data_IF_575165930757
#
_entry.id   IF_575165930757
#
_cell.length_a   1.000
_cell.length_b   1.000
_cell.length_c   1.000
_cell.angle_alpha   90.00
_cell.angle_beta   90.00
_cell.angle_gamma   90.00
#
_symmetry.space_group_name_H-M   'P 1'
#
loop_
_entity.id
_entity.type
_entity.pdbx_description
1 polymer ?
#
# COMPACT_ATOMS: atom_id res chain seq x y z
N UNK A 1 18.97 -1.85 -17.00
CA UNK A 1 17.93 -2.31 -15.90
C UNK A 1 16.32 -1.14 -16.88
N UNK A 2 15.40 -1.86 -17.23
CA UNK A 2 14.81 -1.09 -18.02
C UNK A 2 13.23 -0.95 -16.96
N UNK A 3 13.03 0.79 -17.43
CA UNK A 3 11.87 0.94 -16.39
C UNK A 3 10.57 -0.62 -16.37
N UNK A 4 9.98 -0.92 -15.56
CA UNK A 4 9.10 -1.63 -15.46
C UNK A 4 7.75 -1.40 -16.45
N UNK A 5 7.57 0.57 -15.56
CA UNK A 5 6.27 1.33 -15.74
C UNK A 5 7.10 2.54 -15.81
N UNK A 6 6.49 3.64 -17.06
CA UNK A 6 6.64 4.57 -16.55
C UNK A 6 5.33 5.66 -16.25
N UNK A 7 5.83 6.70 -16.09
CA UNK A 7 4.51 7.39 -16.00
C UNK A 7 3.89 8.30 -16.45
N UNK A 8 2.86 8.78 -17.72
CA UNK A 8 1.67 9.60 -17.85
C UNK A 8 2.75 10.99 -18.71
N UNK A 9 3.18 12.06 -17.43
CA UNK A 9 3.81 12.82 -17.90
C UNK A 9 5.56 12.78 -17.39
N UNK A 10 6.04 11.15 -17.75
CA UNK A 10 7.64 11.08 -17.43
C UNK A 10 8.20 11.64 -16.04
N UNK A 11 7.55 11.93 -15.33
CA UNK A 11 7.82 12.15 -13.61
C UNK A 11 8.81 11.24 -13.00
N UNK A 12 7.78 9.78 -13.42
CA UNK A 12 7.85 8.66 -12.58
C UNK A 12 8.96 7.38 -13.73
N UNK A 13 9.16 6.79 -13.20
CA UNK A 13 9.68 5.40 -13.25
C UNK A 13 9.59 4.78 -12.38
N UNK A 14 9.32 3.04 -12.35
CA UNK A 14 9.31 2.38 -11.69
C UNK A 14 10.28 0.91 -12.28
N UNK A 15 10.53 0.06 -11.46
CA UNK A 15 11.57 -0.83 -11.72
C UNK A 15 11.40 -2.18 -10.80
N UNK A 16 10.83 -2.75 -11.67
CA UNK A 16 10.93 -4.35 -10.73
C UNK A 16 11.93 -5.25 -11.00
N UNK A 17 12.68 -6.50 -9.94
CA UNK A 17 13.11 -7.33 -9.47
C UNK A 17 12.21 -8.08 -9.37
N UNK A 18 12.02 -9.64 -9.93
CA UNK A 18 11.93 -10.89 -9.70
C UNK A 18 12.49 -11.30 -8.57
N UNK A 19 13.14 -11.30 -7.35
CA UNK A 19 13.66 -12.13 -6.11
C UNK A 19 13.27 -13.66 -6.62
N UNK A 20 11.97 -14.59 -6.37
CA UNK A 20 11.80 -15.32 -6.48
C UNK A 20 10.86 -15.51 -7.20
N UNK A 21 11.17 -16.73 -8.21
CA UNK A 21 10.12 -16.91 -9.25
C UNK A 21 9.03 -17.46 -8.74
N UNK A 22 7.67 -16.64 -9.56
CA UNK A 22 6.17 -16.62 -9.27
C UNK A 22 6.18 -16.22 -8.17
N UNK A 23 6.79 -16.08 -6.83
CA UNK A 23 6.69 -15.73 -5.51
C UNK A 23 6.68 -14.01 -5.11
N UNK A 24 7.56 -13.49 -5.49
CA UNK A 24 8.27 -12.15 -4.87
C UNK A 24 8.43 -11.55 -5.87
N UNK A 25 7.72 -10.01 -5.70
CA UNK A 25 8.51 -9.01 -6.91
C UNK A 25 8.83 -7.96 -6.00
N UNK A 26 9.95 -7.52 -6.16
CA UNK A 26 10.30 -6.20 -5.49
C UNK A 26 10.44 -5.18 -6.37
N UNK A 27 9.84 -3.95 -5.92
CA UNK A 27 9.58 -2.50 -6.79
C UNK A 27 10.28 -1.36 -6.18
N UNK A 28 11.26 -0.90 -6.88
CA UNK A 28 11.74 0.53 -6.13
C UNK A 28 11.16 1.57 -7.23
N UNK A 29 11.04 2.98 -7.12
CA UNK A 29 10.37 3.92 -8.13
C UNK A 29 11.56 5.00 -8.21
N UNK A 30 11.92 5.75 -9.20
CA UNK A 30 12.83 6.73 -9.01
C UNK A 30 11.92 7.87 -10.00
N UNK A 31 12.36 9.24 -9.06
CA UNK A 31 11.63 10.07 -9.71
C UNK A 31 12.98 10.68 -11.19
N UNK A 32 12.10 11.35 -12.22
CA UNK A 32 13.21 12.09 -13.36
C UNK A 32 12.99 13.43 -12.81
N UNK A 33 14.20 14.20 -12.54
CA UNK A 33 14.41 15.67 -12.63
C UNK A 33 14.86 15.72 -13.68
N UNK A 34 14.61 16.94 -14.52
CA UNK A 34 15.18 17.63 -15.48
C UNK A 34 16.27 18.18 -15.43
N UNK A 35 17.53 17.98 -16.39
CA UNK A 35 18.96 18.53 -15.98
C UNK A 35 19.48 17.42 -14.72
N UNK A 36 18.80 16.76 -14.19
CA UNK A 36 19.45 15.40 -13.12
C UNK A 36 19.44 14.38 -13.17
N UNK A 37 20.00 13.31 -12.83
CA UNK A 37 20.25 12.27 -12.72
C UNK A 37 18.77 11.65 -12.03
N UNK A 38 18.44 10.37 -12.77
CA UNK A 38 17.29 9.77 -11.90
C UNK A 38 17.79 9.44 -10.69
N UNK A 39 17.24 9.48 -9.83
CA UNK A 39 17.19 9.80 -8.62
C UNK A 39 16.24 8.40 -7.89
N UNK A 40 16.31 7.71 -7.11
CA UNK A 40 15.34 6.73 -6.10
C UNK A 40 15.17 7.42 -5.44
N UNK A 41 13.43 7.55 -5.11
CA UNK A 41 12.12 7.79 -3.90
C UNK A 41 13.19 7.41 -2.67
N UNK A 42 12.96 8.45 -1.80
CA UNK A 42 12.67 8.05 -0.01
C UNK A 42 11.67 8.06 0.68
N UNK A 43 11.72 7.58 1.27
CA UNK A 43 10.02 7.26 2.38
C UNK A 43 9.35 8.13 2.56
N UNK A 44 10.22 9.20 3.21
CA UNK A 44 9.55 10.64 3.36
C UNK A 44 8.84 11.68 2.28
N UNK A 45 9.66 11.26 0.96
CA UNK A 45 8.86 11.72 -0.35
C UNK A 45 7.72 11.05 -1.00
N UNK A 46 7.88 9.42 -0.79
CA UNK A 46 6.55 8.97 -1.24
C UNK A 46 5.27 9.14 -0.20
N UNK A 47 5.51 9.53 1.02
CA UNK A 47 4.34 9.77 1.69
C UNK A 47 3.75 11.14 1.36
N UNK A 48 4.36 12.22 1.06
CA UNK A 48 4.41 13.52 0.72
C UNK A 48 3.33 13.37 -0.90
N UNK A 49 4.30 12.38 -1.92
CA UNK A 49 3.53 11.99 -2.92
C UNK A 49 1.92 11.33 -3.22
N UNK A 50 1.85 10.30 -2.37
CA UNK A 50 0.72 10.45 -2.09
C UNK A 50 -0.11 10.67 -1.93
N UNK A 51 0.17 11.99 -0.89
CA UNK A 51 -0.90 13.38 -0.07
C UNK A 51 -1.13 14.35 -1.38
N UNK A 52 -0.37 14.42 -2.25
CA UNK A 52 0.09 15.43 -3.13
C UNK A 52 0.03 15.38 -4.50
N UNK A 53 0.21 14.23 -4.94
CA UNK A 53 0.99 14.05 -6.28
C UNK A 53 -0.09 12.84 -7.08
N UNK A 54 -1.15 13.87 -7.96
CA UNK A 54 -1.98 12.70 -9.01
C UNK A 54 -1.25 11.90 -9.68
N UNK A 55 0.22 11.65 -10.19
CA UNK A 55 0.60 11.59 -11.48
C UNK A 55 1.65 9.84 -10.63
N UNK A 56 2.18 10.37 -9.68
CA UNK A 56 2.61 9.18 -8.46
C UNK A 56 1.52 8.37 -8.51
N UNK A 57 0.24 9.22 -7.33
CA UNK A 57 -0.96 7.72 -7.52
C UNK A 57 -1.20 6.93 -8.24
N UNK A 58 -1.11 7.65 -9.51
CA UNK A 58 -1.66 6.57 -10.67
C UNK A 58 -0.43 5.89 -11.51
N UNK A 59 0.48 6.04 -11.15
CA UNK A 59 1.78 5.23 -11.67
C UNK A 59 1.61 4.13 -10.57
N UNK A 60 1.87 4.26 -9.41
CA UNK A 60 1.82 3.50 -8.33
C UNK A 60 0.65 2.41 -8.30
N UNK A 61 -0.67 2.76 -8.25
CA UNK A 61 -1.77 1.91 -8.78
C UNK A 61 -1.54 1.26 -9.79
N UNK A 62 -1.06 2.12 -11.04
CA UNK A 62 -0.44 0.81 -12.28
C UNK A 62 0.63 0.18 -12.01
N UNK A 63 1.19 0.28 -11.33
CA UNK A 63 2.62 -0.56 -10.85
C UNK A 63 2.07 -1.62 -10.05
N UNK A 64 1.42 -1.62 -9.20
CA UNK A 64 0.59 -3.02 -8.38
C UNK A 64 -0.13 -3.26 -9.09
N UNK A 65 -1.20 -2.92 -9.76
CA UNK A 65 -2.66 -3.44 -11.08
C UNK A 65 -1.49 -4.29 -12.53
N UNK A 66 -0.27 -3.97 -12.53
CA UNK A 66 0.09 -4.86 -13.42
C UNK A 66 1.56 -6.18 -12.87
N UNK A 67 1.24 -6.11 -11.83
CA UNK A 67 1.71 -7.12 -10.95
C UNK A 67 1.05 -8.73 -11.98
N UNK A 68 1.57 -9.29 -12.09
CA UNK A 68 0.95 -10.58 -12.91
C UNK A 68 0.48 -11.45 -11.66
N UNK A 69 0.63 -11.81 -10.12
CA UNK A 69 -0.20 -12.33 -9.47
C UNK A 69 -1.78 -12.09 -9.26
N UNK A 70 -2.70 -13.40 -9.03
CA UNK A 70 -4.20 -13.00 -9.59
C UNK A 70 -4.17 -12.27 -8.11
N UNK A 71 -3.32 -12.61 -6.60
CA UNK A 71 -3.54 -11.57 -5.44
C UNK A 71 -2.11 -11.59 -5.07
N UNK A 72 -2.19 -10.78 -4.24
CA UNK A 72 -0.90 -10.90 -3.34
C UNK A 72 -0.60 -10.14 -2.03
N UNK A 73 0.01 -10.26 -0.99
CA UNK A 73 0.64 -9.52 0.25
C UNK A 73 1.64 -8.05 -0.43
N UNK A 74 1.42 -7.06 0.24
CA UNK A 74 2.21 -5.78 0.10
C UNK A 74 2.30 -5.56 0.97
N UNK A 75 4.28 -5.48 0.81
CA UNK A 75 4.82 -5.17 2.02
C UNK A 75 6.07 -3.93 1.96
N UNK A 76 5.98 -3.16 2.69
CA UNK A 76 6.85 -1.92 2.64
C UNK A 76 8.03 -2.03 4.00
N UNK A 77 9.60 -1.53 3.37
CA UNK A 77 10.29 -1.33 4.64
C UNK A 77 9.93 -0.89 6.16
N UNK A 78 10.13 -1.23 7.55
CA UNK A 78 9.70 -0.15 8.42
C UNK A 78 9.91 1.13 7.98
N UNK A 79 9.17 2.28 8.50
CA UNK A 79 9.39 3.42 8.78
C UNK A 79 9.59 4.02 10.35
N UNK A 80 10.51 5.42 10.63
CA UNK A 80 10.69 5.78 11.89
C UNK A 80 10.89 6.86 11.00
N UNK A 81 10.92 8.21 12.19
CA UNK A 81 10.99 9.26 12.42
C UNK A 81 12.88 9.54 11.43
N UNK A 82 13.48 8.40 12.17
CA UNK A 82 14.85 8.37 11.52
C UNK A 82 15.41 7.83 9.89
N UNK A 83 14.44 7.65 9.57
CA UNK A 83 14.30 6.55 8.23
C UNK A 83 13.57 7.03 7.20
N UNK A 84 13.34 8.26 7.35
CA UNK A 84 12.75 9.25 6.23
C UNK A 84 13.20 9.06 4.93
N UNK A 85 14.62 9.03 5.21
CA UNK A 85 15.49 9.27 3.91
C UNK A 85 16.09 7.86 3.56
N UNK A 86 15.27 6.89 4.14
CA UNK A 86 15.96 5.76 3.21
C UNK A 86 15.09 5.35 2.18
N UNK A 87 15.79 4.70 0.85
CA UNK A 87 15.09 4.59 -0.42
C UNK A 87 13.86 3.61 -0.01
N UNK A 88 13.05 4.12 -0.74
CA UNK A 88 11.79 3.64 -0.85
C UNK A 88 11.57 2.39 -1.43
N UNK A 89 11.13 1.26 -1.22
CA UNK A 89 11.03 -0.38 -2.06
C UNK A 89 9.62 -0.80 -1.35
N UNK A 90 8.91 -1.64 -1.94
CA UNK A 90 8.25 -2.37 -1.42
C UNK A 90 8.67 -3.70 -2.16
N UNK A 91 7.42 -5.23 -1.34
CA UNK A 91 7.46 -6.41 -1.97
C UNK A 91 6.00 -6.68 -1.87
N UNK A 92 5.91 -7.28 -3.38
CA UNK A 92 4.47 -8.40 -3.54
C UNK A 92 4.98 -9.18 -3.87
N UNK A 93 4.18 -10.17 -2.64
CA UNK A 93 4.05 -11.69 -2.69
C UNK A 93 2.90 -12.18 -3.18
N UNK A 94 3.35 -13.04 -4.08
CA UNK A 94 2.01 -14.17 -4.42
C UNK A 94 1.37 -14.81 -3.56
N UNK A 95 -0.17 -14.44 -3.21
CA UNK A 95 -0.95 -15.24 -1.90
C UNK A 95 -2.10 -15.66 -3.19
N UNK A 96 -1.86 -16.80 -3.77
CA UNK A 96 -3.24 -17.90 -4.45
C UNK A 96 -4.49 -17.76 -3.75
N UNK A 97 -3.96 -18.48 -2.56
CA UNK A 97 -4.78 -18.37 -1.36
C UNK A 97 -6.21 -17.23 -1.46
N UNK A 98 -5.61 -16.22 -1.56
CA UNK A 98 -6.65 -14.88 -1.86
C UNK A 98 -7.19 -14.35 -2.70
N UNK A 99 -7.33 -15.19 -3.58
CA UNK A 99 -7.59 -14.92 -5.11
C UNK A 99 -9.00 -15.72 -5.39
N UNK A 100 -9.44 -16.40 -4.44
CA UNK A 100 -10.64 -17.01 -4.82
C UNK A 100 -11.71 -16.86 -3.34
N UNK A 101 -11.05 -16.34 -2.57
CA UNK A 101 -12.13 -16.05 -1.32
C UNK A 101 -13.19 -15.06 -1.39
N UNK A 102 -14.49 -15.55 -0.53
CA UNK A 102 -15.70 -14.56 -0.91
C UNK A 102 -15.12 -13.03 0.43
N UNK A 103 -15.84 -11.96 -0.82
CA UNK A 103 -15.70 -10.60 0.50
C UNK A 103 -16.77 -10.63 1.90
N UNK A 104 -16.01 -10.49 3.02
CA UNK A 104 -16.43 -10.27 4.51
C UNK A 104 -16.93 -8.61 4.20
N UNK A 105 -17.74 -8.06 4.30
CA UNK A 105 -18.52 -6.85 4.06
C UNK A 105 -18.26 -6.69 5.52
N UNK A 106 -19.20 -7.40 6.20
CA UNK A 106 -19.76 -7.16 7.96
C UNK A 106 -18.22 -7.39 8.85
N UNK A 107 -17.29 -7.23 8.45
CA UNK A 107 -16.19 -7.83 9.12
C UNK A 107 -15.69 -6.15 9.56
N UNK A 108 -15.56 -5.06 9.23
CA UNK A 108 -15.34 -4.03 9.46
C UNK A 108 -16.68 -2.59 9.73
N UNK A 109 -17.95 -3.56 9.46
CA UNK A 109 -19.13 -2.73 9.11
C UNK A 109 -19.35 -1.73 10.18
N UNK A 110 -19.07 -1.92 11.72
CA UNK A 110 -18.84 -1.08 12.60
C UNK A 110 -17.95 0.09 12.56
N UNK A 111 -17.22 0.17 11.22
CA UNK A 111 -16.46 1.31 11.45
C UNK A 111 -17.00 1.80 9.51
N UNK A 112 -16.95 0.96 8.82
CA UNK A 112 -17.08 1.45 7.21
C UNK A 112 -18.88 1.30 6.63
N UNK A 113 -19.44 0.84 7.64
CA UNK A 113 -21.36 1.11 6.84
C UNK A 113 -21.10 -0.39 6.64
N UNK A 114 -22.69 -0.94 6.41
CA UNK A 114 -23.29 -2.26 5.57
C UNK A 114 -23.58 -2.06 4.35
N UNK A 115 -23.57 -1.30 3.90
CA UNK A 115 -23.89 -0.46 2.53
C UNK A 115 -23.36 0.46 1.73
N UNK A 116 -23.45 0.88 0.51
CA UNK A 116 -22.62 2.19 -0.14
C UNK A 116 -22.69 3.42 0.40
N UNK A 117 -21.20 3.88 1.04
CA UNK A 117 -21.03 4.55 1.77
C UNK A 117 -20.56 5.53 0.49
N UNK A 118 -21.04 7.13 1.50
CA UNK A 118 -20.73 8.59 1.41
C UNK A 118 -19.27 8.70 1.32
N UNK A 119 -18.48 8.20 2.51
CA UNK A 119 -16.99 8.34 2.93
C UNK A 119 -16.72 6.77 1.97
N UNK A 120 -15.22 7.60 1.64
CA UNK A 120 -14.62 6.74 0.38
C UNK A 120 -13.89 5.26 1.11
N UNK A 121 -13.08 5.66 1.84
CA UNK A 121 -12.29 5.23 2.68
C UNK A 121 -12.08 5.77 4.61
N UNK A 122 -11.64 4.85 5.25
CA UNK A 122 -11.48 5.05 6.43
C UNK A 122 -10.28 4.82 7.03
N UNK A 123 -9.94 5.13 8.31
CA UNK A 123 -9.01 5.27 9.18
C UNK A 123 -9.54 5.22 10.76
N UNK A 124 -9.00 3.65 11.17
CA UNK A 124 -9.96 3.01 12.55
C UNK A 124 -8.51 1.98 12.95
N UNK A 125 -8.40 1.99 14.51
CA UNK A 125 -7.74 0.92 15.18
C UNK A 125 -8.35 -0.39 15.37
N UNK A 126 -7.53 -1.83 15.06
CA UNK A 126 -8.15 -2.69 15.33
C UNK A 126 -8.77 -2.87 16.54
N UNK A 127 -9.43 -4.15 16.11
CA UNK A 127 -9.88 -4.37 17.97
C UNK A 127 -9.13 -5.05 19.41
N UNK A 128 -7.51 -5.32 18.42
CA UNK A 128 -6.84 -5.44 19.45
C UNK A 128 -6.20 -3.89 20.30
N UNK A 129 -6.16 -3.09 19.59
CA UNK A 129 -5.25 -1.46 19.58
C UNK A 129 -4.13 -1.35 19.26
N UNK A 130 -3.35 -2.84 18.78
CA UNK A 130 -2.10 -3.13 18.63
C UNK A 130 -2.35 -2.30 17.15
N UNK A 131 -2.73 -1.80 16.14
CA UNK A 131 -2.76 -1.61 14.39
C UNK A 131 -3.68 -0.35 14.28
N UNK A 132 -3.15 0.07 13.85
CA UNK A 132 -4.75 1.17 13.06
C UNK A 132 -4.53 0.00 11.41
N UNK A 133 -6.04 0.54 11.22
CA UNK A 133 -6.28 0.31 9.90
C UNK A 133 -6.73 1.04 8.95
N UNK A 134 -6.53 0.88 7.40
CA UNK A 134 -7.35 1.63 6.78
C UNK A 134 -7.79 1.15 5.66
N UNK A 135 -9.08 1.01 5.44
CA UNK A 135 -9.76 0.04 4.51
C UNK A 135 -10.67 1.12 3.96
N UNK A 136 -10.97 0.97 2.42
CA UNK A 136 -12.25 1.40 1.54
C UNK A 136 -13.22 0.95 1.89
N UNK A 137 -13.96 2.02 2.02
CA UNK A 137 -15.84 1.55 2.70
C UNK A 137 -16.82 0.82 1.34
N UNK A 138 -17.81 0.30 1.14
CA UNK A 138 -18.18 -0.33 0.05
C UNK A 138 -18.67 1.10 -0.45
N UNK A 139 -18.04 1.19 -2.19
CA UNK A 139 -18.49 2.51 -3.06
C UNK A 139 -18.98 1.68 -4.50
N UNK A 140 -18.68 0.02 -4.57
CA UNK A 140 -19.04 -0.78 -5.74
C UNK A 140 -19.32 -1.92 -5.21
N UNK A 141 -19.21 -3.28 -6.25
CA UNK A 141 -19.19 -4.29 -6.49
C UNK A 141 -18.23 -4.84 -4.87
N UNK A 142 -18.86 -5.61 -4.14
CA UNK A 142 -17.87 -6.22 -2.96
C UNK A 142 -16.73 -7.14 -3.14
N UNK A 143 -16.88 -7.70 -4.42
CA UNK A 143 -15.57 -8.58 -5.08
C UNK A 143 -14.33 -7.56 -5.42
N UNK A 144 -14.92 -6.16 -5.55
CA UNK A 144 -13.57 -5.05 -5.54
C UNK A 144 -12.83 -5.12 -4.62
N UNK A 145 -13.01 -5.61 -3.30
CA UNK A 145 -12.65 -5.00 -1.96
C UNK A 145 -11.95 -6.41 -1.27
N UNK A 146 -12.11 -7.44 -1.57
CA UNK A 146 -11.38 -8.58 -0.96
C UNK A 146 -9.75 -8.57 -0.38
N UNK A 147 -9.43 -7.81 -1.74
CA UNK A 147 -7.96 -7.69 -1.45
C UNK A 147 -7.15 -6.59 -2.22
N UNK A 148 -5.78 -6.44 -2.06
CA UNK A 148 -5.34 -5.06 -2.99
C UNK A 148 -5.27 -5.15 -4.49
N UNK A 149 -5.33 -6.26 -4.89
CA UNK A 149 -4.61 -6.88 -6.40
C UNK A 149 -5.94 -6.54 -6.71
N UNK A 150 -7.11 -7.20 -6.11
CA UNK A 150 -8.79 -6.85 -6.98
C UNK A 150 -8.98 -5.05 -6.45
N UNK A 151 -8.34 -4.03 -6.18
CA UNK A 151 -9.37 -3.31 -5.73
C UNK A 151 -8.22 -1.91 -6.50
N UNK A 152 -7.20 -2.53 -6.55
CA UNK A 152 -6.23 -1.50 -7.99
C UNK A 152 -6.83 -1.64 -9.23
N UNK A 153 -7.37 -2.59 -9.54
CA UNK A 153 -7.66 -3.38 -10.66
C UNK A 153 -9.33 -2.98 -11.30
N UNK A 154 -9.72 -2.63 -10.07
CA UNK A 154 -11.37 -2.94 -10.55
C UNK A 154 -12.11 -1.90 -9.47
N UNK A 155 -11.65 -1.48 -8.86
CA UNK A 155 -11.73 -0.43 -7.86
C UNK A 155 -12.28 1.19 -8.49
N UNK A 156 -13.15 1.63 -8.28
CA UNK A 156 -13.44 3.54 -8.90
C UNK A 156 -12.27 4.20 -8.56
N UNK A 157 -11.73 4.70 -9.34
CA UNK A 157 -10.50 5.83 -9.50
C UNK A 157 -10.62 6.19 -8.32
N UNK A 158 -10.91 7.54 -8.34
CA UNK A 158 -11.45 8.12 -7.44
C UNK A 158 -11.25 7.66 -5.36
N UNK A 159 -11.82 6.79 -5.74
CA UNK A 159 -11.56 5.86 -4.07
C UNK A 159 -10.04 5.12 -3.93
N UNK A 160 -9.91 4.66 -5.27
CA UNK A 160 -8.03 4.37 -4.97
C UNK A 160 -6.97 5.67 -4.63
N UNK A 161 -7.47 6.98 -5.66
CA UNK A 161 -6.69 8.20 -5.39
C UNK A 161 -6.38 8.68 -3.54
N UNK A 162 -8.07 8.12 -3.51
CA UNK A 162 -8.37 8.81 -2.09
C UNK A 162 -7.78 7.47 -0.75
N UNK A 163 -7.34 6.56 -1.20
CA UNK A 163 -6.93 5.47 0.06
C UNK A 163 -5.84 5.68 -0.52
N UNK A 164 -4.70 5.65 -1.27
CA UNK A 164 -3.65 6.65 -1.11
C UNK A 164 -2.92 7.71 -0.10
N UNK A 165 -4.23 8.48 -0.41
CA UNK A 165 -3.71 10.07 0.53
C UNK A 165 -4.35 9.62 1.75
N UNK A 166 -5.20 9.03 1.78
CA UNK A 166 -5.32 8.59 3.45
C UNK A 166 -4.29 8.07 3.89
N UNK A 167 -3.18 6.99 3.80
CA UNK A 167 -2.55 5.92 3.89
C UNK A 167 -1.16 7.25 3.74
N UNK A 168 -0.98 8.25 3.48
CA UNK A 168 -0.17 9.22 3.06
C UNK A 168 -0.62 10.11 4.79
N UNK A 169 -1.42 10.66 4.83
CA UNK A 169 -1.97 11.55 5.62
C UNK A 169 -1.96 10.66 7.06
N UNK A 170 -2.23 9.68 7.04
CA UNK A 170 -1.92 8.64 8.08
C UNK A 170 -1.09 8.11 8.85
N UNK A 171 0.32 7.84 7.49
CA UNK A 171 1.81 7.64 8.12
C UNK A 171 2.19 9.20 8.66
N UNK A 172 2.29 10.52 8.33
CA UNK A 172 2.76 11.68 8.25
C UNK A 172 2.13 11.79 9.65
N UNK A 173 0.98 11.69 10.32
CA UNK A 173 0.37 11.93 11.46
C UNK A 173 1.01 10.96 12.44
N UNK A 174 1.28 9.93 12.42
CA UNK A 174 1.31 8.82 13.55
C UNK A 174 2.66 9.42 13.38
N UNK A 175 3.46 9.64 12.44
CA UNK A 175 5.19 10.01 12.59
C UNK A 175 5.52 10.90 12.99
N UNK A 176 4.47 11.83 13.34
CA UNK A 176 5.05 13.30 14.08
C UNK A 176 4.18 13.22 15.23
N UNK A 177 3.72 12.06 15.69
CA UNK A 177 3.62 12.22 17.38
C UNK A 177 4.80 12.57 18.47
N UNK A 178 4.39 12.63 19.23
CA UNK A 178 5.26 12.66 20.52
C UNK A 178 6.32 11.29 20.58
N UNK A 179 5.93 10.54 20.99
CA UNK A 179 7.16 9.31 20.87
C UNK A 179 6.73 8.29 19.82
N UNK A 180 6.77 8.73 18.06
CA UNK A 180 6.73 7.36 17.75
C UNK A 180 7.61 6.45 17.55
N UNK A 181 6.87 5.32 17.61
CA UNK A 181 7.44 4.09 17.76
C UNK A 181 7.15 3.74 15.58
N UNK A 182 8.16 2.80 16.00
CA UNK A 182 8.58 1.94 13.89
C UNK A 182 7.77 1.33 13.60
N UNK A 183 6.82 1.80 12.01
CA UNK A 183 5.47 1.45 11.88
C UNK A 183 6.02 0.44 10.75
N UNK A 184 4.97 -0.64 10.93
CA UNK A 184 5.22 -1.79 9.83
C UNK A 184 4.07 -1.95 8.74
N UNK A 185 4.32 -1.69 7.40
CA UNK A 185 2.97 -0.87 6.55
C UNK A 185 2.94 -2.08 5.75
N UNK A 186 1.28 -2.88 5.69
CA UNK A 186 1.46 -4.04 4.60
C UNK A 186 -0.20 -3.96 4.58
N UNK A 187 0.00 -5.16 3.07
CA UNK A 187 -1.78 -5.73 3.34
C UNK A 187 -1.41 -7.21 3.23
N UNK A 188 -1.74 -8.48 4.60
CA UNK A 188 -2.06 -9.76 5.08
C UNK A 188 -3.26 -9.74 4.23
N UNK A 189 -4.48 -9.86 4.79
CA UNK A 189 -5.97 -10.10 3.88
C UNK A 189 -5.96 -11.82 4.68
N UNK A 190 -5.39 -11.94 5.06
CA UNK A 190 -5.81 -13.82 5.66
C UNK A 190 -6.83 -13.80 6.73
N UNK A 191 -7.05 -12.72 7.58
CA UNK A 191 -8.01 -12.89 8.81
C UNK A 191 -9.25 -12.38 9.09
N UNK A 192 -9.41 -10.80 7.89
CA UNK A 192 -10.66 -10.73 7.44
C UNK A 192 -10.05 -10.91 5.86
N UNK A 193 -11.30 -10.84 4.68
CA UNK A 193 -11.62 -10.88 3.36
C UNK A 193 -12.15 -9.98 3.23
N UNK A 194 -11.57 -8.31 3.65
CA UNK A 194 -11.86 -6.85 3.04
C UNK A 194 -10.89 -6.32 3.08
N UNK A 195 -9.95 -5.74 2.15
CA UNK A 195 -8.79 -4.87 1.97
C UNK A 195 -8.76 -3.73 2.96
N UNK A 196 -7.29 -4.06 3.76
CA UNK A 196 -7.30 -2.73 4.88
C UNK A 196 -5.59 -2.94 5.11
N UNK A 197 -5.15 -1.61 4.70
CA UNK A 197 -3.74 -1.53 5.01
C UNK A 197 -3.50 -1.54 6.47
N UNK A 198 -2.82 -2.17 7.19
CA UNK A 198 -2.42 -2.46 8.36
C UNK A 198 -1.09 -1.41 8.54
N UNK A 199 -1.09 -0.42 9.40
CA UNK A 199 -0.04 0.78 10.27
C UNK A 199 0.12 -0.45 11.47
N UNK A 200 1.00 -1.41 12.17
CA UNK A 200 1.28 -2.28 13.20
C UNK A 200 2.50 -1.52 13.91
N UNK A 201 2.56 -1.74 15.34
CA UNK A 201 4.04 -1.54 15.93
C UNK A 201 4.90 -2.26 15.89
N UNK A 202 4.33 -3.77 15.53
CA UNK A 202 5.49 -4.53 15.03
C UNK A 202 5.07 -6.04 14.07
N UNK A 203 6.06 -6.19 12.96
CA UNK A 203 5.48 -7.02 12.02
C UNK A 203 4.94 -7.78 12.01
N UNK A 204 3.86 -8.25 12.95
CA UNK A 204 3.02 -9.48 13.33
C UNK A 204 2.68 -10.17 11.91
N UNK A 205 2.46 -9.63 10.70
CA UNK A 205 2.17 -10.52 9.60
C UNK A 205 2.81 -10.25 8.42
N UNK A 206 4.44 -10.07 8.55
CA UNK A 206 5.01 -9.70 7.36
C UNK A 206 5.70 -10.89 7.04
N UNK A 207 5.43 -11.80 5.69
CA UNK A 207 6.35 -12.28 4.73
C UNK A 207 7.74 -12.55 4.75
N UNK A 208 8.09 -11.22 4.49
CA UNK A 208 9.03 -10.98 3.59
C UNK A 208 9.83 -10.45 5.20
N UNK A 209 11.29 -11.24 5.50
CA UNK A 209 11.79 -11.62 6.43
C UNK A 209 12.66 -10.24 6.72
N UNK A 210 13.45 -9.51 5.63
CA UNK A 210 14.19 -8.72 5.49
C UNK A 210 13.78 -7.15 6.28
N UNK A 211 12.32 -7.33 6.45
CA UNK A 211 11.95 -6.27 6.21
C UNK A 211 10.93 -6.11 7.98
N UNK A 212 11.17 -7.89 8.68
CA UNK A 212 10.96 -7.04 9.97
C UNK A 212 11.90 -6.46 10.95
N UNK A 213 12.74 -6.42 10.74
CA UNK A 213 14.04 -5.21 11.43
C UNK A 213 14.00 -4.01 11.42
N UNK A 214 13.84 -3.07 12.29
CA UNK A 214 14.28 -1.71 11.76
C UNK A 214 16.05 -1.76 11.43
N UNK A 215 16.17 -1.34 10.58
CA UNK A 215 17.56 -1.03 10.03
C UNK A 215 18.43 0.68 10.21
#
# INVERSE_FOLDING_TARGET
MHPFISSSLGQFEAYSAELEQNQLFKVQIKQIIPGKTLTLLQWGEVIKLWQQDNEFRELFTTVLAKIPYPAFFWETPPITQNTLEQKFEFVAINSPTLANVPPEPDAFAEHIGHSLNTDLVKAFPNLGGDALLIAPCQNSLQANYVHLAKFVRCAPKQQIDKFWKTIGYTLEQILQARDPHPLWVSTCGLGVYWLHVRIDSFPKYYQHTPYREVR
#
